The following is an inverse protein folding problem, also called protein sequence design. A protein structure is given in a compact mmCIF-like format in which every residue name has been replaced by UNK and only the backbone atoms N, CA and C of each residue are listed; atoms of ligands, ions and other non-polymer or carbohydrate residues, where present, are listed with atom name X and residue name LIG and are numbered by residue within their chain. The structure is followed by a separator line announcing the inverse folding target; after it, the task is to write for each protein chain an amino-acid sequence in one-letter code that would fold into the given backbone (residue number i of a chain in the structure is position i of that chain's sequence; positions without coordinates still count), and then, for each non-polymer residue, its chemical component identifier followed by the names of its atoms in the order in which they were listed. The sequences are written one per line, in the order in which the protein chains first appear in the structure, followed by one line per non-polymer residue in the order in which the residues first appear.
data_IF_786993220689
#
_entry.id   IF_786993220689
#
_cell.length_a   1.000
_cell.length_b   1.000
_cell.length_c   1.000
_cell.angle_alpha   90.00
_cell.angle_beta   90.00
_cell.angle_gamma   90.00
#
_symmetry.space_group_name_H-M   'P 1'
#
loop_
_entity.id
_entity.type
_entity.pdbx_description
1 polymer ?
#
# COMPACT_ATOMS: atom_id res chain seq x y z
N UNK A 1 -9.11 -18.15 -4.28
CA UNK A 1 -8.24 -16.19 -4.44
C UNK A 1 -6.96 -16.48 -4.46
N UNK A 2 -6.28 -15.14 -4.81
CA UNK A 2 -4.75 -15.19 -4.92
C UNK A 2 -4.84 -15.02 -3.32
N UNK A 3 -4.05 -15.23 -2.87
CA UNK A 3 -3.01 -14.53 -1.76
C UNK A 3 -2.73 -13.06 -1.87
N UNK A 4 -2.88 -12.17 -0.64
CA UNK A 4 -2.54 -11.25 -0.97
C UNK A 4 -1.60 -10.23 -0.07
N UNK A 5 -1.17 -9.27 -0.82
CA UNK A 5 -0.25 -8.43 0.21
C UNK A 5 -0.45 -7.04 -0.18
N UNK A 6 -0.76 -6.17 0.93
CA UNK A 6 -1.14 -4.93 1.23
C UNK A 6 0.43 -3.60 1.51
N UNK A 7 -0.04 -2.84 0.51
CA UNK A 7 1.15 -1.83 0.17
C UNK A 7 0.83 -0.52 0.77
N UNK A 8 1.41 -0.24 1.53
CA UNK A 8 1.34 1.47 2.02
C UNK A 8 2.20 2.43 1.39
N UNK A 9 1.11 3.51 0.73
CA UNK A 9 2.29 4.48 0.43
C UNK A 9 2.46 5.41 1.41
N UNK A 10 3.20 6.22 0.84
CA UNK A 10 4.03 7.60 1.32
C UNK A 10 2.88 8.40 1.64
N UNK A 11 1.24 9.06 1.20
CA UNK A 11 0.71 10.21 1.47
C UNK A 11 1.03 11.01 0.71
N UNK A 12 0.75 12.19 0.89
CA UNK A 12 1.29 13.72 -0.25
C UNK A 12 2.87 13.89 0.00
N UNK A 13 3.23 13.99 -1.22
CA UNK A 13 4.88 14.45 -0.96
C UNK A 13 5.43 15.77 -0.11
N UNK A 14 6.38 15.47 0.07
CA UNK A 14 6.98 16.72 0.74
C UNK A 14 8.65 16.49 0.58
N UNK A 15 9.33 17.54 1.08
CA UNK A 15 10.71 17.65 0.90
C UNK A 15 11.38 16.65 1.46
N UNK A 16 11.87 15.43 0.92
CA UNK A 16 12.33 14.46 1.34
C UNK A 16 11.77 13.17 1.84
N UNK A 17 10.70 13.40 1.04
CA UNK A 17 9.61 12.16 0.86
C UNK A 17 8.45 12.32 -0.77
N UNK A 18 9.38 12.03 -1.43
CA UNK A 18 8.93 12.06 -2.56
C UNK A 18 8.23 11.22 -3.81
N UNK A 19 8.51 11.29 -4.93
CA UNK A 19 7.91 10.66 -5.88
C UNK A 19 8.78 9.19 -5.69
N UNK A 20 9.98 9.21 -5.15
CA UNK A 20 11.11 7.97 -5.18
C UNK A 20 10.31 6.40 -4.41
N UNK A 21 9.72 7.36 -3.73
CA UNK A 21 8.67 6.07 -2.62
C UNK A 21 7.51 5.69 -3.45
N UNK A 22 6.82 6.58 -4.22
CA UNK A 22 6.03 5.92 -5.13
C UNK A 22 6.20 5.33 -5.96
N UNK A 23 7.39 5.48 -6.97
CA UNK A 23 8.20 3.75 -7.50
C UNK A 23 8.59 3.41 -7.08
N UNK A 24 8.67 2.90 -5.81
CA UNK A 24 8.84 1.86 -5.16
C UNK A 24 7.72 1.03 -4.68
N UNK A 25 6.88 1.88 -4.61
CA UNK A 25 5.22 0.93 -4.37
C UNK A 25 4.96 0.14 -5.08
N UNK A 26 5.17 1.56 -6.59
CA UNK A 26 4.33 1.24 -7.97
C UNK A 26 5.14 -0.51 -8.34
N UNK A 27 6.39 -0.17 -7.89
CA UNK A 27 7.71 -1.59 -8.52
C UNK A 27 7.11 -2.80 -7.32
N UNK A 28 6.50 -2.61 -6.21
CA UNK A 28 6.10 -3.60 -5.53
C UNK A 28 5.12 -4.30 -5.88
N UNK A 29 4.11 -3.59 -6.35
CA UNK A 29 2.67 -4.13 -6.99
C UNK A 29 2.82 -4.92 -8.40
N UNK A 30 3.86 -4.18 -8.98
CA UNK A 30 4.10 -5.16 -10.34
C UNK A 30 4.70 -6.71 -9.87
N UNK A 31 5.59 -6.46 -9.01
CA UNK A 31 6.60 -7.63 -8.58
C UNK A 31 5.50 -8.98 -8.41
N UNK A 32 4.84 -8.24 -7.24
CA UNK A 32 3.77 -9.15 -6.39
C UNK A 32 2.94 -9.31 -7.66
N UNK A 33 2.20 -8.96 -8.44
CA UNK A 33 1.60 -9.52 -9.43
C UNK A 33 2.14 -10.56 -10.46
N UNK A 34 3.04 -10.06 -10.57
CA UNK A 34 4.27 -11.41 -10.93
C UNK A 34 4.64 -12.21 -10.68
N UNK A 35 4.65 -12.31 -9.72
CA UNK A 35 4.45 -13.49 -8.26
C UNK A 35 3.17 -13.81 -8.01
N UNK A 36 2.37 -13.29 -8.68
CA UNK A 36 0.77 -14.08 -8.28
C UNK A 36 -0.09 -13.71 -7.21
N UNK A 37 0.42 -13.03 -6.21
CA UNK A 37 -0.18 -12.53 -5.59
C UNK A 37 -1.24 -11.14 -6.25
N UNK A 38 -2.58 -11.21 -5.07
CA UNK A 38 -3.17 -10.10 -5.21
C UNK A 38 -2.51 -8.80 -4.47
N UNK A 39 -2.24 -7.82 -5.37
CA UNK A 39 -1.46 -6.40 -4.68
C UNK A 39 -2.90 -5.89 -4.57
N UNK A 40 -2.49 -5.01 -3.45
CA UNK A 40 -3.74 -4.07 -2.83
C UNK A 40 -2.57 -2.90 -2.34
N UNK A 41 -3.12 -1.58 -2.89
CA UNK A 41 -2.30 -0.25 -2.35
C UNK A 41 -2.98 0.53 -1.52
N UNK A 42 -2.46 1.07 -0.55
CA UNK A 42 -3.34 2.03 0.07
C UNK A 42 -2.68 3.09 0.71
N UNK A 43 -3.19 4.24 -0.18
CA UNK A 43 -2.68 5.67 -0.29
C UNK A 43 -3.49 6.81 -0.83
N UNK A 44 -3.29 8.16 -0.84
CA UNK A 44 -4.07 8.83 -0.62
C UNK A 44 -3.31 10.28 -1.68
N UNK A 45 -2.46 10.12 -1.80
CA UNK A 45 -1.68 11.28 -2.67
C UNK A 45 -2.52 11.40 -4.27
N UNK A 46 -3.26 12.38 -4.84
CA UNK A 46 -3.85 12.09 -6.04
C UNK A 46 -3.19 12.41 -6.75
N UNK A 47 -1.62 13.13 -6.73
CA UNK A 47 -0.58 13.15 -7.89
C UNK A 47 0.20 12.20 -8.09
N UNK A 48 -0.08 10.78 -7.59
CA UNK A 48 0.72 9.73 -8.29
C UNK A 48 0.31 8.65 -8.66
N UNK A 49 1.09 7.63 -9.38
CA UNK A 49 1.14 6.39 -10.09
C UNK A 49 0.31 5.42 -9.25
N UNK A 50 0.72 5.44 -7.92
CA UNK A 50 0.02 4.18 -6.90
C UNK A 50 -1.29 4.46 -7.11
N UNK A 51 -1.96 5.55 -7.27
CA UNK A 51 -3.24 5.87 -6.86
C UNK A 51 -4.04 5.91 -8.12
N UNK A 52 -3.21 5.01 -9.26
CA UNK A 52 -3.77 4.87 -10.44
C UNK A 52 -5.05 3.44 -10.16
N UNK A 53 -5.83 2.95 -11.17
CA UNK A 53 -6.50 1.79 -10.59
C UNK A 53 -5.78 0.64 -11.40
N UNK A 54 -4.99 1.08 -12.43
CA UNK A 54 -4.78 0.01 -13.22
C UNK A 54 -2.91 -0.58 -12.43
N UNK A 55 -2.77 0.46 -11.21
CA UNK A 55 -1.13 0.11 -10.78
C UNK A 55 -1.29 -1.18 -9.72
N UNK A 56 -2.26 -1.14 -8.97
CA UNK A 56 -2.36 -2.57 -7.81
C UNK A 56 -3.99 -3.16 -8.63
N UNK A 57 -3.77 -4.54 -7.85
CA UNK A 57 -5.47 -5.33 -8.03
C UNK A 57 -6.82 -4.44 -7.65
N UNK A 58 -6.51 -3.69 -6.44
CA UNK A 58 -7.35 -3.18 -5.43
C UNK A 58 -6.77 -1.81 -5.37
N UNK A 59 -7.10 -1.10 -5.31
CA UNK A 59 -7.07 0.45 -4.48
C UNK A 59 -7.46 0.74 -3.53
N UNK A 60 -7.16 1.47 -2.58
CA UNK A 60 -7.52 1.92 -1.61
C UNK A 60 -7.20 3.58 -1.51
N UNK A 61 -8.19 4.46 -1.47
CA UNK A 61 -7.36 5.83 -1.49
C UNK A 61 -7.99 6.25 -0.49
N UNK A 62 -7.49 6.10 0.81
CA UNK A 62 -8.10 6.35 2.08
C UNK A 62 -6.40 6.91 2.98
N UNK A 63 -6.81 7.76 4.00
CA UNK A 63 -6.00 8.27 4.84
C UNK A 63 -5.03 7.06 5.36
N UNK A 64 -3.45 7.23 5.59
CA UNK A 64 -2.21 6.27 6.30
C UNK A 64 -2.44 6.42 7.89
N UNK A 65 -3.60 6.56 8.38
CA UNK A 65 -3.64 6.37 9.70
C UNK A 65 -3.92 5.19 10.30
N UNK A 66 -3.23 4.60 11.30
CA UNK A 66 -3.59 3.48 12.08
C UNK A 66 -4.64 2.95 11.90
N UNK A 67 -5.93 3.48 12.25
CA UNK A 67 -6.93 3.60 12.64
C UNK A 67 -7.78 2.82 11.17
N UNK A 68 -7.46 3.71 9.65
CA UNK A 68 -7.98 3.53 8.69
C UNK A 68 -7.32 2.27 7.74
N UNK A 69 -5.81 1.91 8.58
CA UNK A 69 -4.93 0.83 7.70
C UNK A 69 -5.57 -0.45 8.58
N UNK A 70 -5.75 -0.46 9.95
CA UNK A 70 -6.19 -1.64 10.50
C UNK A 70 -7.63 -1.61 10.49
N UNK A 71 -8.45 -0.98 10.07
CA UNK A 71 -9.74 -1.77 9.11
C UNK A 71 -9.76 -2.30 7.82
N UNK A 72 -8.82 -1.82 7.18
CA UNK A 72 -8.72 -2.15 5.68
C UNK A 72 -7.61 -4.02 5.51
N UNK A 73 -6.79 -3.37 6.33
CA UNK A 73 -6.40 -5.09 7.19
C UNK A 73 -7.03 -6.03 7.36
N UNK A 74 -7.88 -5.88 8.20
CA UNK A 74 -9.21 -6.42 8.80
C UNK A 74 -10.08 -6.87 7.84
N UNK A 75 -10.33 -5.99 7.21
CA UNK A 75 -11.50 -6.25 5.62
C UNK A 75 -10.76 -7.32 4.84
N UNK A 76 -9.37 -7.07 4.50
CA UNK A 76 -8.88 -7.65 3.46
C UNK A 76 -8.51 -9.37 4.32
N UNK A 77 -8.10 -9.53 5.61
CA UNK A 77 -8.38 -10.67 6.44
C UNK A 77 -9.66 -11.32 5.98
N UNK A 78 -10.54 -10.96 6.43
CA UNK A 78 -11.97 -11.57 6.53
C UNK A 78 -12.23 -12.10 4.95
N UNK A 79 -12.05 -11.29 3.59
CA UNK A 79 -12.13 -11.46 2.46
C UNK A 79 -11.31 -12.98 2.30
N UNK A 80 -10.23 -12.89 3.23
CA UNK A 80 -8.80 -13.88 2.37
C UNK A 80 -7.58 -13.91 2.82
N UNK A 81 -6.53 -14.84 2.48
CA UNK A 81 -5.59 -14.92 2.98
C UNK A 81 -3.95 -13.58 2.90
N UNK A 82 -4.61 -12.73 4.03
CA UNK A 82 -3.08 -12.27 3.57
C UNK A 82 -2.15 -11.85 4.23
N UNK A 83 -0.91 -12.45 3.61
CA UNK A 83 0.09 -12.70 3.81
C UNK A 83 1.19 -11.21 5.08
N UNK A 84 0.93 -10.47 4.12
CA UNK A 84 1.56 -9.76 4.73
C UNK A 84 1.50 -8.08 4.33
N UNK A 85 1.84 -6.97 4.93
CA UNK A 85 1.95 -5.75 4.32
C UNK A 85 3.44 -5.14 4.56
N UNK A 86 3.57 -4.72 3.30
CA UNK A 86 4.89 -3.80 2.48
C UNK A 86 4.78 -2.46 3.29
N UNK A 87 5.23 -2.07 4.42
CA UNK A 87 5.17 -0.48 5.14
C UNK A 87 7.13 0.23 4.82
N UNK A 88 7.66 -0.26 4.16
CA UNK A 88 8.83 0.00 4.41
C UNK A 88 9.40 0.93 2.88
N UNK A 89 8.39 0.98 1.80
CA UNK A 89 8.36 1.46 0.40
C UNK A 89 7.87 2.85 0.35
N UNK A 90 6.51 3.29 1.01
CA UNK A 90 6.45 4.15 1.59
C UNK A 90 6.69 5.65 2.06
N UNK A 91 8.08 5.30 2.42
CA UNK A 91 9.25 5.95 3.29
C UNK A 91 8.50 6.29 5.14
N UNK A 92 8.59 7.31 5.10
CA UNK A 92 8.45 7.83 6.51
C UNK A 92 6.88 7.31 7.18
N UNK A 93 6.19 7.64 6.07
CA UNK A 93 4.78 8.03 6.89
C UNK A 93 4.39 6.38 7.38
N UNK A 94 4.33 5.29 6.25
CA UNK A 94 4.18 3.83 6.35
C UNK A 94 5.08 3.37 7.62
N UNK A 95 6.69 3.75 7.88
CA UNK A 95 7.45 2.84 8.81
C UNK A 95 7.24 3.40 10.19
N UNK A 96 6.73 4.64 10.42
CA UNK A 96 6.42 4.99 11.67
C UNK A 96 4.45 4.35 12.16
N UNK A 97 3.86 3.80 10.80
CA UNK A 97 2.80 3.01 11.26
C UNK A 97 3.15 1.37 12.21
N UNK A 98 4.32 0.98 11.35
CA UNK A 98 5.09 -0.27 11.85
C UNK A 98 5.20 -0.86 13.03
N UNK A 99 4.95 0.01 13.77
CA UNK A 99 4.91 -0.48 15.50
C UNK A 99 3.39 -0.31 15.95
N UNK A 100 2.34 -0.33 15.38
CA UNK A 100 0.99 -0.22 15.28
C UNK A 100 0.20 -1.06 14.79
N UNK A 101 1.18 -1.56 13.86
CA UNK A 101 0.47 -2.81 12.75
C UNK A 101 0.83 -4.42 13.42
#
# INVERSE_FOLDING_TARGET
SRRKVVILGGGPNRIGQGIEFDYCCCHAAFALRDAGFEAIMVNCNPETVSTDYDTSDRLYFEPLTPEDVLEILRAEQASGELVGVIVQFGGQTPLKLADAL
#
